data_IF_678874979411
#
_entry.id   IF_678874979411
#
_cell.length_a   1.000
_cell.length_b   1.000
_cell.length_c   1.000
_cell.angle_alpha   90.00
_cell.angle_beta   90.00
_cell.angle_gamma   90.00
#
_symmetry.space_group_name_H-M   'P 1'
#
loop_
_entity.id
_entity.type
_entity.pdbx_description
1 polymer ?
#
# COMPACT_ATOMS: atom_id res chain seq x y z
N UNK A 1 -24.96 -6.36 -17.97
CA UNK A 1 -23.27 -5.84 -18.00
C UNK A 1 -23.23 -6.36 -16.23
N UNK A 2 -22.84 -7.52 -16.08
CA UNK A 2 -22.28 -8.35 -14.89
C UNK A 2 -21.21 -9.22 -15.32
N UNK A 3 -20.54 -9.30 -16.14
CA UNK A 3 -19.48 -10.47 -16.90
C UNK A 3 -17.86 -9.45 -15.91
N UNK A 4 -18.02 -7.91 -16.61
CA UNK A 4 -16.99 -7.17 -16.31
C UNK A 4 -16.69 -7.49 -14.60
N UNK A 5 -17.86 -7.46 -13.82
CA UNK A 5 -16.96 -7.44 -12.20
C UNK A 5 -16.66 -8.69 -11.62
N UNK A 6 -17.51 -9.77 -12.20
CA UNK A 6 -16.42 -11.30 -12.18
C UNK A 6 -15.00 -11.56 -12.64
N UNK A 7 -14.52 -11.01 -13.49
CA UNK A 7 -13.09 -11.10 -13.97
C UNK A 7 -12.10 -9.74 -12.98
N UNK A 8 -12.81 -8.55 -13.28
CA UNK A 8 -12.03 -8.11 -11.88
C UNK A 8 -12.10 -8.84 -10.19
N UNK A 9 -13.19 -9.55 -10.25
CA UNK A 9 -12.89 -9.97 -8.47
C UNK A 9 -11.54 -11.17 -8.92
N UNK A 10 -11.75 -12.25 -10.18
CA UNK A 10 -11.19 -12.94 -10.23
C UNK A 10 -9.55 -12.56 -10.76
N UNK A 11 -9.56 -11.53 -11.42
CA UNK A 11 -8.22 -11.19 -11.44
C UNK A 11 -7.58 -10.33 -10.28
N UNK A 12 -8.58 -10.07 -9.34
CA UNK A 12 -8.25 -9.17 -7.81
C UNK A 12 -7.54 -10.39 -6.85
N UNK A 13 -8.40 -11.48 -7.23
CA UNK A 13 -8.24 -12.70 -6.10
C UNK A 13 -6.49 -13.02 -6.81
N UNK A 14 -6.60 -13.99 -7.60
CA UNK A 14 -5.58 -14.65 -8.02
C UNK A 14 -4.27 -13.62 -8.23
N UNK A 15 -4.70 -11.94 -8.39
CA UNK A 15 -3.15 -11.10 -7.17
C UNK A 15 -2.97 -11.33 -6.22
N UNK A 16 -4.26 -11.93 -5.35
CA UNK A 16 -3.75 -11.62 -3.77
C UNK A 16 -3.28 -13.20 -3.69
N UNK A 17 -2.98 -14.18 -4.47
CA UNK A 17 -3.03 -15.49 -4.20
C UNK A 17 -1.49 -15.38 -4.54
N UNK A 18 -1.35 -14.41 -5.83
CA UNK A 18 0.17 -15.08 -6.18
C UNK A 18 1.00 -14.21 -5.28
N UNK A 19 0.72 -12.47 -5.07
CA UNK A 19 0.96 -11.71 -4.15
C UNK A 19 0.55 -11.88 -2.47
N UNK A 20 1.23 -12.08 -1.16
CA UNK A 20 0.73 -12.10 -0.05
C UNK A 20 -0.37 -10.81 0.09
N UNK A 21 -1.01 -10.95 0.49
CA UNK A 21 -2.34 -9.66 1.17
C UNK A 21 -1.38 -8.52 1.39
N UNK A 22 0.00 -8.57 2.42
CA UNK A 22 0.26 -7.82 2.99
C UNK A 22 1.06 -7.29 2.09
N UNK A 23 1.82 -7.45 1.21
CA UNK A 23 2.26 -7.00 0.13
C UNK A 23 1.83 -6.34 -0.59
N UNK A 24 0.52 -6.82 -1.23
CA UNK A 24 -0.50 -5.98 -1.91
C UNK A 24 -0.75 -4.68 -1.10
N UNK A 25 -1.03 -4.86 0.23
CA UNK A 25 -1.34 -3.39 1.08
C UNK A 25 -0.44 -2.78 1.19
N UNK A 26 1.29 -3.36 1.45
CA UNK A 26 2.43 -2.09 0.76
C UNK A 26 2.64 -1.68 -0.17
N UNK A 27 2.31 -2.30 -1.38
CA UNK A 27 2.47 -1.75 -2.66
C UNK A 27 1.18 -0.81 -3.40
N UNK A 28 -0.03 -1.02 -2.70
CA UNK A 28 -0.78 0.22 -3.01
C UNK A 28 -0.70 1.52 -1.50
N UNK A 29 0.10 0.90 -0.88
CA UNK A 29 0.71 2.70 0.28
C UNK A 29 1.45 3.39 -0.49
N UNK A 30 2.43 2.21 -1.09
CA UNK A 30 3.60 3.22 -1.98
C UNK A 30 3.33 3.75 -2.79
N UNK A 31 2.48 3.34 -3.57
CA UNK A 31 2.24 3.79 -5.04
C UNK A 31 0.76 4.89 -5.25
N UNK A 32 0.58 5.14 -3.48
CA UNK A 32 -0.47 6.02 -3.39
C UNK A 32 0.36 7.51 -2.96
N UNK A 33 1.44 7.03 -1.95
CA UNK A 33 2.53 8.03 -1.32
C UNK A 33 3.25 8.81 -2.76
N UNK A 34 3.59 7.95 -3.53
CA UNK A 34 4.20 8.45 -4.98
C UNK A 34 3.19 9.42 -5.80
N UNK A 35 1.97 9.02 -6.15
CA UNK A 35 1.02 9.79 -6.66
C UNK A 35 0.83 10.75 -6.01
N UNK A 36 0.88 10.90 -4.61
CA UNK A 36 0.77 12.13 -3.73
C UNK A 36 1.99 12.80 -3.69
N UNK A 37 3.33 12.52 -4.36
CA UNK A 37 4.60 13.34 -3.90
C UNK A 37 4.89 13.46 -2.11
N UNK A 38 4.88 12.10 -1.70
CA UNK A 38 5.28 12.06 -0.27
C UNK A 38 6.02 11.63 0.09
N UNK A 39 7.01 12.58 -0.31
CA UNK A 39 8.74 12.05 0.08
C UNK A 39 9.24 13.09 1.17
N UNK A 40 9.77 12.43 2.04
CA UNK A 40 10.64 12.60 3.25
C UNK A 40 10.12 13.92 3.93
N UNK A 41 10.09 15.17 3.99
CA UNK A 41 9.41 15.93 4.87
C UNK A 41 8.17 16.27 4.57
N UNK A 42 7.74 15.93 3.09
CA UNK A 42 6.27 15.95 2.83
C UNK A 42 5.11 14.92 3.00
N UNK A 43 4.23 14.72 3.91
CA UNK A 43 3.61 13.81 4.57
C UNK A 43 1.98 14.42 4.46
N UNK A 44 1.88 12.89 4.32
CA UNK A 44 0.15 12.63 4.03
C UNK A 44 -0.38 11.87 5.66
N UNK A 45 -1.44 12.43 5.83
CA UNK A 45 -2.48 11.68 7.09
C UNK A 45 -2.66 9.97 6.55
N UNK A 46 -2.50 9.14 7.36
CA UNK A 46 -2.69 7.81 7.47
C UNK A 46 -3.87 7.33 7.27
N UNK A 47 -4.54 8.04 7.65
CA UNK A 47 -6.33 7.50 7.68
C UNK A 47 -6.58 7.94 6.20
N UNK A 48 -5.96 9.26 5.82
CA UNK A 48 -6.05 9.49 4.09
C UNK A 48 -5.72 7.83 3.11
N UNK A 49 -4.11 7.63 3.72
CA UNK A 49 -3.46 6.83 2.68
C UNK A 49 -4.68 5.57 2.55
N UNK A 50 -5.28 5.22 4.09
CA UNK A 50 -5.55 3.94 3.95
C UNK A 50 -6.89 4.18 3.23
N UNK A 51 -7.80 5.18 2.93
CA UNK A 51 -8.59 4.93 1.89
C UNK A 51 -8.37 4.74 0.50
N UNK A 52 -7.64 4.78 -0.06
CA UNK A 52 -7.12 3.75 -1.53
C UNK A 52 -7.05 2.38 -0.99
N UNK A 53 -6.64 1.71 0.06
CA UNK A 53 -7.20 0.16 0.21
C UNK A 53 -8.40 -0.54 -0.10
N UNK A 54 -8.47 -1.51 -1.07
CA UNK A 54 -9.51 -2.35 -1.07
C UNK A 54 -10.47 -2.20 -0.19
N UNK A 55 -11.76 -1.79 0.02
CA UNK A 55 -12.66 -2.09 0.76
C UNK A 55 -13.06 -3.31 1.66
N UNK A 56 -12.88 -4.46 0.67
CA UNK A 56 -12.81 -6.09 1.34
C UNK A 56 -11.70 -6.44 2.46
N UNK A 57 -10.74 -5.62 2.15
CA UNK A 57 -8.73 -5.36 2.93
C UNK A 57 -9.61 -4.53 4.01
N UNK A 58 -10.41 -3.63 4.08
CA UNK A 58 -10.71 -2.45 5.27
C UNK A 58 -11.71 -2.84 6.25
N UNK A 59 -12.63 -3.76 5.72
CA UNK A 59 -13.21 -3.95 6.71
C UNK A 59 -13.53 -5.40 7.08
N UNK A 60 -12.05 -6.38 7.16
CA UNK A 60 -12.46 -7.31 7.97
C UNK A 60 -11.44 -7.57 8.95
N UNK A 61 -11.51 -7.89 10.54
CA UNK A 61 -10.74 -7.84 11.04
C UNK A 61 -9.18 -8.59 10.55
N UNK A 62 -9.41 -9.99 9.79
CA UNK A 62 -7.95 -10.28 9.26
C UNK A 62 -7.19 -8.88 8.75
N UNK A 63 -8.03 -7.83 7.28
CA UNK A 63 -7.65 -7.00 6.54
C UNK A 63 -7.21 -5.92 7.50
N UNK A 64 -7.39 -5.54 8.51
CA UNK A 64 -7.15 -4.49 9.60
C UNK A 64 -5.60 -4.98 10.32
N UNK A 65 -5.91 -5.96 10.49
CA UNK A 65 -4.29 -6.74 11.11
C UNK A 65 -3.41 -6.63 10.03
N UNK A 66 -3.26 -7.15 8.77
CA UNK A 66 -2.26 -6.90 7.64
C UNK A 66 -2.08 -5.82 7.26
N UNK A 67 -2.97 -4.46 7.64
CA UNK A 67 -2.86 -3.22 7.44
C UNK A 67 -1.72 -2.33 8.57
N UNK A 68 -2.10 -3.67 9.07
CA UNK A 68 -1.03 -2.65 10.49
C UNK A 68 0.17 -3.38 10.33
N UNK A 69 0.35 -4.42 9.96
CA UNK A 69 1.62 -5.51 9.84
C UNK A 69 2.33 -4.90 8.50
N UNK A 70 1.78 -4.58 7.57
CA UNK A 70 2.42 -3.70 6.21
C UNK A 70 2.86 -2.20 6.64
N UNK A 71 2.16 -1.42 7.62
CA UNK A 71 2.47 -0.31 7.60
C UNK A 71 3.81 -0.52 8.78
N UNK A 72 4.03 -1.45 9.64
CA UNK A 72 5.33 -1.76 10.47
C UNK A 72 6.20 -2.30 9.28
N UNK A 73 6.51 -3.07 8.53
CA UNK A 73 6.97 -3.34 7.76
C UNK A 73 7.93 -2.52 7.25
N UNK A 74 6.52 -1.66 6.36
CA UNK A 74 6.94 -0.53 6.10
C UNK A 74 8.16 0.61 6.48
N UNK A 75 8.01 1.03 7.86
CA UNK A 75 8.59 1.43 8.75
C UNK A 75 10.06 0.90 9.31
N UNK A 76 9.57 -0.43 9.31
CA UNK A 76 11.24 -1.47 9.80
C UNK A 76 12.22 -1.51 9.04
N UNK A 77 11.81 -0.85 7.71
CA UNK A 77 13.23 -1.78 6.20
C UNK A 77 13.14 -0.06 5.94
N UNK A 78 12.61 0.89 6.30
CA UNK A 78 12.95 2.74 6.47
C UNK A 78 12.34 2.62 5.29
N UNK A 79 11.42 2.32 4.54
CA UNK A 79 11.04 2.80 2.86
C UNK A 79 9.85 4.11 3.50
N UNK A 80 9.51 3.85 4.58
CA UNK A 80 8.26 4.72 5.01
C UNK A 80 8.85 5.71 6.16
N UNK A 81 8.58 7.04 6.07
CA UNK A 81 8.87 7.43 7.65
C UNK A 81 7.34 7.59 8.68
N UNK A 82 7.13 7.62 9.62
CA UNK A 82 6.10 7.96 11.07
C UNK A 82 6.70 9.07 11.35
N UNK A 83 5.41 9.78 11.36
CA UNK A 83 5.91 10.76 12.13
C UNK A 83 4.27 11.34 12.99
N UNK A 84 4.22 11.86 14.21
CA UNK A 84 3.11 12.30 14.85
C UNK A 84 2.53 14.04 14.68
N UNK A 85 2.00 14.09 14.03
CA UNK A 85 1.93 15.54 13.46
C UNK A 85 -0.24 15.92 14.33
N UNK A 86 0.16 17.26 15.19
CA UNK A 86 -1.48 17.31 15.70
C UNK A 86 -2.70 16.40 16.19
N UNK A 87 -1.12 15.39 17.12
CA UNK A 87 -2.85 14.18 17.22
C UNK A 87 -3.02 12.97 15.98
N UNK A 88 -2.38 13.16 15.28
CA UNK A 88 -2.80 12.34 13.80
C UNK A 88 -1.44 11.21 13.13
N UNK A 89 -1.60 10.46 13.09
CA UNK A 89 -0.53 10.25 12.39
C UNK A 89 0.42 10.26 10.92
N UNK A 90 0.99 10.77 10.62
CA UNK A 90 1.40 11.26 9.58
C UNK A 90 2.77 10.57 8.91
N UNK A 91 2.42 10.04 7.28
CA UNK A 91 3.60 8.69 6.85
C UNK A 91 4.07 9.83 5.59
N UNK A 92 5.57 9.48 4.59
CA UNK A 92 6.11 10.07 3.87
C UNK A 92 6.91 8.79 3.32
N UNK A 93 7.19 8.79 2.35
CA UNK A 93 8.47 7.97 1.77
C UNK A 93 9.50 8.26 2.19
N UNK A 94 10.52 7.69 2.04
CA UNK A 94 12.07 7.88 2.30
C UNK A 94 12.40 7.60 1.15
N UNK A 95 12.57 9.23 0.95
CA UNK A 95 13.99 9.40 -0.58
C UNK A 95 14.79 8.82 -1.08
N UNK A 96 15.69 8.49 0.43
CA UNK A 96 17.20 7.61 0.21
C UNK A 96 16.35 6.05 -0.48
N UNK A 97 15.35 5.58 -0.34
CA UNK A 97 14.93 4.57 -0.54
C UNK A 97 14.37 4.61 -1.57
N UNK A 98 14.62 5.14 -2.84
CA UNK A 98 13.96 5.36 -3.91
C UNK A 98 13.86 4.44 -4.55
N UNK A 99 14.95 3.86 -5.26
CA UNK A 99 15.07 2.75 -5.82
C UNK A 99 14.43 1.35 -5.62
N UNK A 100 14.72 0.99 -4.11
CA UNK A 100 14.30 0.14 -3.51
C UNK A 100 12.39 -0.13 -3.25
N UNK A 101 12.25 0.79 -3.48
CA UNK A 101 10.66 1.42 -3.57
C UNK A 101 10.31 0.46 -5.12
N UNK A 102 10.54 1.70 -5.94
CA UNK A 102 10.51 1.26 -7.44
C UNK A 102 10.75 -0.31 -7.68
N UNK A 103 11.83 -0.75 -7.12
CA UNK A 103 11.97 -2.36 -7.53
C UNK A 103 11.07 -3.21 -7.02
N UNK A 104 10.83 -2.76 -5.71
CA UNK A 104 9.55 -3.54 -4.93
C UNK A 104 8.34 -3.24 -5.56
N UNK A 105 7.78 -2.27 -6.32
CA UNK A 105 6.69 -2.31 -6.92
C UNK A 105 6.71 -2.96 -8.67
N UNK A 106 7.89 -2.86 -9.20
CA UNK A 106 8.25 -3.78 -10.33
C UNK A 106 7.87 -5.32 -10.22
N UNK A 107 8.85 -5.49 -9.01
CA UNK A 107 8.57 -7.14 -9.01
C UNK A 107 7.12 -7.39 -8.92
N UNK A 108 6.25 -6.69 -8.19
CA UNK A 108 5.30 -7.00 -8.00
C UNK A 108 4.05 -6.66 -8.79
N UNK A 109 4.80 -6.13 -9.80
CA UNK A 109 3.44 -5.61 -11.25
C UNK A 109 3.18 -7.03 -11.57
N UNK A 110 1.94 -7.16 -12.07
CA UNK A 110 1.91 -8.41 -13.26
C UNK A 110 2.16 -7.80 -14.54
N UNK A 111 2.50 -8.07 -15.26
CA UNK A 111 3.58 -8.23 -16.39
C UNK A 111 2.10 -8.66 -17.03
N UNK A 112 1.36 -8.04 -18.15
CA UNK A 112 0.83 -9.05 -18.81
C UNK A 112 1.45 -9.26 -20.21
N UNK A 113 1.80 -10.21 -20.25
CA UNK A 113 2.37 -10.88 -21.53
C UNK A 113 1.25 -11.22 -22.60
#
# INVERSE_FOLDING_TARGET
MYFIKEEIFIMFFVVTYIMGEVELIMKVVLERLINLNKWGSSHSEWNRVKKSLPSHLKNTKKGIKNIDKARKRLINERVMFFSKKTGEDHVSLNSKMKKEIFEFIEKNEIKEY
#
